data_IF_698412590408
#
_entry.id   IF_698412590408
#
_cell.length_a   1.000
_cell.length_b   1.000
_cell.length_c   1.000
_cell.angle_alpha   90.00
_cell.angle_beta   90.00
_cell.angle_gamma   90.00
#
_symmetry.space_group_name_H-M   'P 1'
#
loop_
_entity.id
_entity.type
_entity.pdbx_description
1 polymer ?
#
# COMPACT_ATOMS: atom_id res chain seq x y z
N UNK A 1 8.00 68.19 32.70
CA UNK A 1 7.95 66.61 33.36
C UNK A 1 8.49 65.92 32.36
N UNK A 2 9.70 65.45 32.30
CA UNK A 2 9.98 64.57 31.33
C UNK A 2 10.09 63.42 31.96
N UNK A 3 9.68 62.60 31.52
CA UNK A 3 9.95 60.98 31.84
C UNK A 3 10.05 60.22 30.65
N UNK A 4 11.22 59.71 30.84
CA UNK A 4 12.64 59.10 30.28
C UNK A 4 11.76 57.70 28.84
N UNK A 5 11.79 57.66 27.93
CA UNK A 5 11.94 56.30 27.29
C UNK A 5 13.57 55.75 27.20
N UNK A 6 13.39 54.22 27.80
CA UNK A 6 14.59 53.80 27.31
C UNK A 6 14.47 53.22 26.03
N UNK A 7 15.47 53.32 25.71
CA UNK A 7 15.44 52.49 24.43
C UNK A 7 16.69 51.54 24.41
N UNK A 8 15.92 50.17 24.38
CA UNK A 8 16.84 49.02 24.97
C UNK A 8 17.36 48.79 22.82
N UNK A 9 18.68 48.92 22.71
CA UNK A 9 19.45 47.79 21.57
C UNK A 9 19.34 46.76 22.13
N UNK A 10 18.93 45.79 21.26
CA UNK A 10 19.20 44.47 21.55
C UNK A 10 20.24 44.15 20.14
N UNK A 11 20.99 43.27 20.58
CA UNK A 11 22.51 43.00 19.67
C UNK A 11 22.33 42.31 18.36
N UNK A 12 22.34 42.41 17.16
CA UNK A 12 22.39 41.75 16.12
C UNK A 12 22.75 40.28 15.99
N UNK A 13 22.62 38.95 15.60
CA UNK A 13 23.36 38.00 15.62
C UNK A 13 24.22 37.78 14.55
N UNK A 14 25.43 37.79 14.64
CA UNK A 14 26.65 37.62 14.00
C UNK A 14 26.42 36.53 13.21
N UNK A 15 26.48 36.39 11.51
CA UNK A 15 26.06 35.39 10.67
C UNK A 15 27.76 34.45 10.81
N UNK A 16 28.05 33.38 10.71
CA UNK A 16 29.08 32.71 10.93
C UNK A 16 29.53 32.84 9.56
N UNK A 17 31.08 33.22 9.68
CA UNK A 17 31.64 33.26 8.78
C UNK A 17 32.09 31.58 7.70
N UNK A 18 32.15 31.80 6.82
CA UNK A 18 32.01 31.03 5.69
C UNK A 18 33.96 30.44 5.43
N UNK A 19 34.15 29.33 5.60
CA UNK A 19 35.24 28.56 5.21
C UNK A 19 35.82 28.03 4.21
N UNK A 20 36.98 27.80 3.40
CA UNK A 20 37.40 27.41 2.39
C UNK A 20 37.11 26.93 2.02
N UNK A 21 36.73 26.64 0.37
CA UNK A 21 36.72 25.17 -0.45
C UNK A 21 37.97 24.23 -0.39
N UNK A 22 37.90 23.42 -0.22
CA UNK A 22 39.36 22.35 -0.65
C UNK A 22 38.82 21.75 -1.79
N UNK A 23 38.86 21.57 -2.92
CA UNK A 23 39.02 20.51 -4.29
C UNK A 23 39.83 19.53 -3.90
N UNK A 24 38.74 18.34 -3.98
CA UNK A 24 39.24 17.00 -4.48
C UNK A 24 38.32 16.32 -5.41
N UNK A 25 38.89 15.92 -6.32
CA UNK A 25 37.70 15.42 -7.66
C UNK A 25 38.32 13.69 -6.70
N UNK A 26 36.59 13.79 -7.08
CA UNK A 26 36.47 12.26 -7.94
C UNK A 26 34.88 11.74 -7.54
N UNK A 27 34.96 11.63 -8.96
CA UNK A 27 33.76 11.33 -9.73
C UNK A 27 32.96 10.46 -8.85
N UNK A 28 32.05 10.62 -8.38
CA UNK A 28 30.79 10.14 -7.57
C UNK A 28 29.87 10.33 -8.97
N UNK A 29 29.21 8.91 -9.12
CA UNK A 29 28.18 8.65 -9.86
C UNK A 29 26.95 9.28 -9.41
N UNK A 30 26.61 10.22 -9.90
CA UNK A 30 25.68 10.67 -9.04
C UNK A 30 24.21 9.66 -8.67
N UNK A 31 23.42 9.56 -7.47
CA UNK A 31 22.20 8.35 -7.72
C UNK A 31 21.34 9.60 -7.53
N UNK A 32 20.16 9.38 -8.21
CA UNK A 32 19.11 9.88 -8.74
C UNK A 32 18.28 10.50 -7.57
N UNK A 33 17.79 11.98 -7.31
CA UNK A 33 17.35 12.71 -6.23
C UNK A 33 15.73 11.95 -6.12
N UNK A 34 15.85 11.76 -4.86
CA UNK A 34 14.21 11.68 -4.64
C UNK A 34 12.99 12.02 -5.38
N UNK A 35 13.12 13.59 -5.92
CA UNK A 35 12.44 13.90 -7.37
C UNK A 35 12.12 13.31 -8.27
N UNK A 36 13.38 13.12 -8.43
CA UNK A 36 13.34 12.08 -9.98
C UNK A 36 12.74 10.43 -9.65
N UNK A 37 13.17 9.81 -8.85
CA UNK A 37 12.46 8.48 -8.70
C UNK A 37 10.79 8.94 -8.95
N UNK A 38 10.27 10.38 -7.93
CA UNK A 38 8.93 10.60 -7.75
C UNK A 38 8.08 10.14 -9.18
N UNK A 39 8.65 11.51 -9.72
CA UNK A 39 8.52 11.77 -11.14
C UNK A 39 8.38 10.58 -12.28
N UNK A 40 9.12 9.26 -12.15
CA UNK A 40 9.16 8.02 -12.53
C UNK A 40 8.60 7.26 -12.54
N UNK A 41 8.15 7.14 -11.23
CA UNK A 41 6.75 6.09 -10.38
C UNK A 41 5.55 7.19 -11.05
N UNK A 42 5.50 8.36 -11.30
CA UNK A 42 3.60 9.07 -11.69
C UNK A 42 3.79 8.78 -12.98
N UNK A 43 4.87 8.53 -13.92
CA UNK A 43 4.84 8.23 -15.65
C UNK A 43 4.66 6.95 -15.61
N UNK A 44 5.18 6.14 -14.59
CA UNK A 44 4.47 4.58 -15.05
C UNK A 44 3.54 4.61 -14.24
N UNK A 45 2.54 5.13 -13.83
CA UNK A 45 1.18 5.42 -14.01
C UNK A 45 -0.04 5.82 -14.87
N UNK A 46 0.93 6.60 -15.28
CA UNK A 46 0.43 7.59 -16.16
C UNK A 46 0.07 6.76 -17.45
N UNK A 47 1.62 6.23 -17.56
CA UNK A 47 1.31 5.46 -19.02
C UNK A 47 0.50 4.24 -18.95
N UNK A 48 -0.10 3.85 -18.06
CA UNK A 48 -0.91 2.70 -17.77
C UNK A 48 -2.42 2.60 -18.26
N UNK A 49 -2.45 4.39 -17.79
CA UNK A 49 -3.84 4.58 -18.18
C UNK A 49 -3.99 5.15 -19.00
N UNK A 50 -3.08 5.57 -20.25
CA UNK A 50 -2.84 5.72 -21.44
C UNK A 50 -3.17 4.71 -22.94
N UNK A 51 -2.67 3.74 -22.41
CA UNK A 51 -2.81 2.53 -23.23
C UNK A 51 -4.42 2.06 -22.91
N UNK A 52 -5.42 2.16 -21.79
CA UNK A 52 -7.31 1.95 -21.88
C UNK A 52 -7.87 3.36 -22.88
N UNK A 53 -7.53 4.27 -23.62
CA UNK A 53 -8.39 5.06 -24.18
C UNK A 53 -8.37 5.14 -25.88
N UNK A 54 -7.16 4.46 -26.54
CA UNK A 54 -6.95 4.57 -27.74
C UNK A 54 -7.45 3.44 -28.38
N UNK A 55 -9.06 3.34 -28.70
CA UNK A 55 -9.82 2.89 -29.58
C UNK A 55 -11.49 3.97 -30.17
N UNK A 56 -11.42 4.34 -31.53
CA UNK A 56 -11.79 5.41 -32.30
C UNK A 56 -13.11 4.48 -31.94
N UNK A 57 -14.50 4.93 -32.48
CA UNK A 57 -15.60 4.68 -32.49
C UNK A 57 -15.98 4.00 -33.93
N UNK A 58 -16.47 3.18 -34.07
CA UNK A 58 -17.55 2.59 -35.57
C UNK A 58 -19.17 2.70 -35.32
N UNK A 59 -19.41 3.41 -35.85
CA UNK A 59 -20.98 3.63 -36.49
C UNK A 59 -21.55 2.85 -37.08
N UNK A 60 -22.78 2.76 -36.99
CA UNK A 60 -23.43 2.12 -37.71
C UNK A 60 -25.09 0.67 -37.62
N UNK A 61 -25.99 1.27 -37.07
CA UNK A 61 -27.06 0.35 -38.31
C UNK A 61 -27.90 -0.90 -37.92
N UNK A 62 -29.02 -0.78 -37.45
CA UNK A 62 -30.57 -1.32 -37.84
C UNK A 62 -30.46 -2.77 -37.77
N UNK A 63 -31.10 -4.19 -37.32
CA UNK A 63 -31.98 -4.46 -37.80
C UNK A 63 -32.55 -5.39 -36.86
N UNK A 64 -34.03 -5.13 -36.30
CA UNK A 64 -35.05 -5.50 -36.23
C UNK A 64 -35.30 -7.33 -36.18
N UNK A 65 -36.42 -7.81 -35.70
CA UNK A 65 -36.97 -8.77 -35.51
C UNK A 65 -37.07 -10.00 -35.35
N UNK A 66 -37.54 -10.48 -33.40
CA UNK A 66 -38.76 -11.43 -33.95
C UNK A 66 -37.91 -12.93 -33.72
N UNK A 67 -37.55 -14.03 -32.87
CA UNK A 67 -39.43 -14.83 -32.09
C UNK A 67 -39.18 -15.86 -32.19
N UNK A 68 -39.10 -17.20 -31.68
CA UNK A 68 -39.64 -18.85 -31.39
C UNK A 68 -39.37 -19.21 -32.35
N UNK A 69 -38.73 -20.52 -31.91
CA UNK A 69 -38.71 -21.61 -31.00
C UNK A 69 -39.06 -22.64 -31.13
N UNK A 70 -39.09 -24.06 -30.09
CA UNK A 70 -38.98 -25.17 -30.28
C UNK A 70 -38.65 -26.46 -31.12
N UNK A 71 -37.73 -27.46 -30.69
CA UNK A 71 -38.17 -28.35 -29.76
C UNK A 71 -37.42 -29.53 -30.01
N UNK A 72 -36.81 -30.73 -29.37
CA UNK A 72 -36.92 -32.18 -29.70
C UNK A 72 -35.86 -32.64 -30.43
N UNK A 73 -35.12 -33.69 -29.87
CA UNK A 73 -34.85 -34.79 -29.80
C UNK A 73 -33.42 -35.72 -30.93
N UNK A 74 -32.94 -36.15 -30.24
CA UNK A 74 -31.94 -37.55 -30.14
C UNK A 74 -31.88 -38.10 -31.36
N UNK A 75 -30.23 -38.67 -31.45
CA UNK A 75 -29.69 -40.04 -31.11
C UNK A 75 -28.98 -40.47 -32.62
N UNK A 76 -27.62 -40.89 -32.26
CA UNK A 76 -26.51 -41.18 -32.66
C UNK A 76 -26.09 -41.01 -34.10
N UNK A 77 -24.83 -41.49 -34.13
CA UNK A 77 -24.22 -41.97 -35.32
C UNK A 77 -22.70 -41.94 -35.86
N UNK A 78 -21.74 -42.71 -35.52
CA UNK A 78 -20.39 -42.59 -36.10
C UNK A 78 -19.86 -41.74 -37.24
N UNK A 79 -18.59 -41.49 -37.51
CA UNK A 79 -17.77 -40.76 -38.69
C UNK A 79 -16.47 -40.16 -38.54
N UNK A 80 -15.39 -41.37 -38.38
CA UNK A 80 -14.12 -40.84 -38.66
C UNK A 80 -13.90 -40.09 -39.92
N UNK A 81 -13.56 -38.90 -40.34
CA UNK A 81 -12.42 -38.55 -41.72
C UNK A 81 -11.56 -37.65 -41.02
N UNK A 82 -10.15 -37.62 -41.60
CA UNK A 82 -9.28 -37.57 -41.66
C UNK A 82 -8.90 -35.98 -42.16
N UNK A 83 -7.91 -35.48 -41.72
CA UNK A 83 -6.94 -34.37 -42.27
C UNK A 83 -7.27 -33.57 -43.37
N UNK A 84 -6.56 -32.16 -43.06
CA UNK A 84 -4.92 -32.03 -43.29
C UNK A 84 -4.31 -30.92 -42.28
N UNK A 85 -3.10 -31.62 -42.44
CA UNK A 85 -2.14 -31.03 -41.74
C UNK A 85 -2.14 -29.34 -42.54
N UNK A 86 -1.23 -28.45 -41.45
CA UNK A 86 -0.58 -27.14 -41.75
C UNK A 86 0.86 -27.18 -40.79
N UNK A 87 2.09 -27.01 -41.74
CA UNK A 87 3.49 -27.61 -41.41
C UNK A 87 4.62 -25.80 -41.18
N UNK A 88 5.11 -25.70 -39.96
CA UNK A 88 5.48 -25.44 -39.63
C UNK A 88 6.35 -23.99 -39.85
N UNK A 89 6.63 -23.22 -39.20
CA UNK A 89 8.25 -22.84 -38.90
C UNK A 89 8.87 -22.59 -37.77
N UNK A 90 10.24 -22.91 -37.47
CA UNK A 90 10.91 -23.46 -36.85
C UNK A 90 11.60 -22.08 -35.82
N UNK A 91 11.58 -21.62 -34.56
CA UNK A 91 12.45 -20.80 -34.35
C UNK A 91 13.68 -21.59 -33.45
N UNK A 92 15.04 -20.79 -34.20
CA UNK A 92 16.19 -21.37 -33.20
C UNK A 92 16.72 -21.54 -32.32
N UNK A 93 17.06 -22.65 -33.04
CA UNK A 93 18.31 -23.80 -32.02
C UNK A 93 19.66 -23.33 -32.48
N UNK A 94 20.44 -23.19 -31.92
CA UNK A 94 21.95 -23.25 -32.33
C UNK A 94 22.22 -22.66 -30.66
N UNK A 95 22.80 -23.73 -29.98
CA UNK A 95 24.44 -23.96 -29.59
C UNK A 95 24.60 -25.37 -29.55
N UNK A 96 25.08 -26.15 -29.90
CA UNK A 96 25.80 -27.39 -28.96
C UNK A 96 27.16 -27.55 -29.30
N UNK A 97 28.10 -27.98 -28.84
CA UNK A 97 29.47 -28.75 -28.51
C UNK A 97 30.72 -27.74 -28.49
N UNK A 98 31.81 -27.73 -27.48
CA UNK A 98 32.34 -28.15 -27.00
C UNK A 98 32.78 -27.80 -25.71
N UNK A 99 32.58 -28.69 -24.82
CA UNK A 99 33.44 -30.40 -24.47
C UNK A 99 34.63 -30.00 -23.81
N UNK A 100 35.37 -29.62 -22.64
CA UNK A 100 36.06 -29.81 -21.79
C UNK A 100 35.18 -29.47 -20.54
N UNK A 101 35.62 -30.33 -19.29
CA UNK A 101 35.27 -30.23 -17.91
C UNK A 101 35.49 -29.04 -17.26
N UNK A 102 34.61 -27.99 -17.01
CA UNK A 102 34.67 -27.01 -15.85
C UNK A 102 33.46 -27.98 -14.33
N UNK A 103 34.36 -27.74 -13.58
CA UNK A 103 33.59 -28.11 -12.26
C UNK A 103 32.27 -26.82 -12.31
N UNK A 104 31.30 -26.95 -12.62
CA UNK A 104 29.92 -26.49 -12.12
C UNK A 104 30.10 -25.69 -10.49
N UNK A 105 31.22 -25.68 -10.33
CA UNK A 105 31.10 -25.29 -8.81
C UNK A 105 30.38 -23.71 -8.87
N UNK A 106 28.81 -23.80 -7.83
CA UNK A 106 28.12 -22.79 -7.66
C UNK A 106 26.51 -22.70 -7.94
N UNK A 107 26.02 -23.80 -8.48
CA UNK A 107 25.21 -23.64 -8.79
C UNK A 107 24.17 -24.33 -7.95
N UNK A 108 23.42 -23.92 -7.40
CA UNK A 108 22.16 -24.61 -6.25
C UNK A 108 21.65 -25.13 -7.05
N UNK A 109 21.17 -26.82 -6.23
CA UNK A 109 20.63 -27.57 -7.00
C UNK A 109 19.36 -27.76 -5.86
N UNK A 110 18.04 -28.03 -6.34
CA UNK A 110 16.89 -28.50 -5.28
C UNK A 110 17.20 -29.52 -4.22
N UNK A 111 18.44 -30.82 -4.85
CA UNK A 111 18.70 -31.48 -3.59
C UNK A 111 19.47 -31.04 -2.45
N UNK A 112 20.28 -29.76 -2.84
CA UNK A 112 20.63 -29.30 -1.76
C UNK A 112 20.00 -28.42 -0.36
N UNK A 113 18.71 -27.87 -0.75
CA UNK A 113 17.77 -27.50 -0.16
C UNK A 113 17.03 -28.53 0.64
N UNK A 114 16.86 -29.91 -0.01
CA UNK A 114 16.27 -30.54 1.32
C UNK A 114 17.52 -31.29 1.68
N UNK A 115 18.99 -31.31 1.25
CA UNK A 115 19.75 -31.98 2.08
C UNK A 115 19.68 -30.94 3.59
N UNK A 116 19.91 -29.87 3.31
CA UNK A 116 20.16 -29.03 4.14
C UNK A 116 19.04 -28.76 5.56
N UNK A 117 17.74 -29.09 4.86
CA UNK A 117 16.81 -29.30 5.67
C UNK A 117 16.82 -30.45 7.00
N UNK A 118 17.67 -31.47 6.17
CA UNK A 118 18.13 -32.91 7.10
C UNK A 118 19.26 -32.72 7.51
N UNK A 119 20.16 -31.30 7.67
CA UNK A 119 21.67 -31.56 8.00
C UNK A 119 21.89 -30.19 8.78
N UNK A 120 21.23 -29.60 8.90
CA UNK A 120 20.77 -27.83 9.70
C UNK A 120 20.91 -28.44 11.38
N UNK A 121 21.57 -27.66 12.02
CA UNK A 121 21.14 -27.94 13.35
C UNK A 121 20.47 -26.99 13.68
N UNK A 122 19.26 -26.98 14.72
CA UNK A 122 18.63 -26.17 15.45
C UNK A 122 19.46 -24.38 16.29
N UNK A 123 20.91 -25.41 15.77
CA UNK A 123 21.77 -24.00 16.99
C UNK A 123 22.55 -23.29 15.81
N UNK A 124 22.48 -23.30 14.18
CA UNK A 124 22.97 -23.23 13.12
C UNK A 124 21.80 -22.11 12.05
N UNK A 125 20.92 -22.91 12.80
CA UNK A 125 19.40 -22.25 12.34
C UNK A 125 19.00 -21.10 12.85
N UNK A 126 19.02 -20.83 13.98
CA UNK A 126 18.27 -19.79 14.87
C UNK A 126 20.04 -19.00 15.30
N UNK A 127 20.93 -19.14 14.74
CA UNK A 127 22.65 -18.57 14.50
C UNK A 127 22.11 -17.68 13.20
N UNK A 128 21.70 -17.90 12.25
CA UNK A 128 21.67 -17.31 11.26
C UNK A 128 20.39 -16.56 10.73
N UNK A 129 19.31 -17.36 11.76
CA UNK A 129 18.29 -15.83 11.94
C UNK A 129 18.16 -14.86 12.81
N UNK A 130 18.54 -15.03 13.72
CA UNK A 130 19.67 -13.74 14.94
C UNK A 130 20.43 -12.77 13.82
N UNK A 131 21.32 -13.24 12.80
CA UNK A 131 21.85 -12.02 11.88
C UNK A 131 20.76 -11.95 10.98
N UNK A 132 19.78 -12.34 10.34
CA UNK A 132 18.71 -12.08 9.49
C UNK A 132 17.79 -11.02 10.18
N UNK A 133 18.04 -10.60 11.90
CA UNK A 133 17.46 -9.40 12.75
C UNK A 133 16.28 -10.43 13.39
N UNK A 134 16.56 -11.31 14.13
CA UNK A 134 15.78 -12.05 14.38
C UNK A 134 14.26 -12.31 14.02
N UNK A 135 13.21 -12.85 15.01
CA UNK A 135 11.76 -12.75 14.83
C UNK A 135 11.17 -11.43 14.93
N UNK A 136 11.23 -11.03 13.91
CA UNK A 136 10.34 -9.67 14.28
C UNK A 136 8.99 -10.50 14.70
N UNK A 137 8.41 -9.94 16.29
CA UNK A 137 7.05 -10.47 16.46
C UNK A 137 5.94 -10.75 15.62
N UNK A 138 6.41 -10.06 14.14
CA UNK A 138 5.52 -10.47 13.07
C UNK A 138 5.64 -11.28 12.39
N UNK A 139 6.62 -12.19 12.44
CA UNK A 139 6.64 -13.51 12.00
C UNK A 139 5.89 -14.78 12.41
N UNK A 140 5.26 -14.14 13.62
CA UNK A 140 4.57 -15.38 14.19
C UNK A 140 3.12 -14.68 14.19
N UNK A 141 2.79 -13.66 14.02
CA UNK A 141 1.23 -12.94 13.53
C UNK A 141 1.18 -12.30 12.45
N UNK A 142 1.42 -13.51 11.27
CA UNK A 142 0.16 -13.25 10.13
C UNK A 142 -1.26 -13.51 10.60
N UNK A 143 -1.79 -12.60 11.18
CA UNK A 143 -3.24 -12.54 10.93
C UNK A 143 -4.04 -12.99 12.29
N UNK A 144 -3.54 -12.88 14.36
CA UNK A 144 -4.24 -13.17 14.91
C UNK A 144 -4.39 -11.63 15.80
N UNK A 145 -4.21 -10.53 14.74
CA UNK A 145 -4.53 -9.55 15.54
C UNK A 145 -5.93 -9.65 15.72
N UNK A 146 -6.88 -9.54 16.99
CA UNK A 146 -8.22 -9.46 17.37
C UNK A 146 -8.91 -9.63 16.28
N UNK A 147 -9.11 -10.71 15.63
CA UNK A 147 -10.37 -11.34 14.77
C UNK A 147 -12.05 -10.78 15.54
N UNK A 148 -12.52 -9.19 15.79
CA UNK A 148 -13.28 -9.77 16.11
C UNK A 148 -14.50 -10.48 15.54
N UNK A 149 -14.72 -10.93 16.67
CA UNK A 149 -15.67 -12.57 16.86
C UNK A 149 -16.95 -12.21 15.65
N UNK A 150 -17.84 -13.57 15.24
CA UNK A 150 -19.14 -13.38 14.58
C UNK A 150 -20.00 -12.99 16.08
N UNK A 151 -20.59 -11.71 16.32
CA UNK A 151 -21.12 -11.76 17.48
C UNK A 151 -20.98 -10.28 18.43
N UNK A 152 -20.33 -9.36 17.62
CA UNK A 152 -19.82 -7.65 17.52
C UNK A 152 -21.05 -7.34 17.55
N UNK A 153 -21.45 -6.30 18.21
CA UNK A 153 -22.50 -5.58 17.20
C UNK A 153 -21.82 -3.87 17.19
N UNK A 154 -21.91 -3.59 15.59
CA UNK A 154 -20.95 -2.30 15.16
C UNK A 154 -22.15 -1.32 15.01
N UNK A 155 -21.92 -0.01 15.40
CA UNK A 155 -22.61 1.42 14.75
C UNK A 155 -21.34 1.54 13.77
N UNK A 156 -22.04 1.93 12.39
CA UNK A 156 -21.16 2.08 10.87
C UNK A 156 -21.07 3.48 11.12
N UNK A 157 -19.86 4.54 10.78
CA UNK A 157 -19.54 5.59 10.80
C UNK A 157 -18.77 5.99 9.36
N UNK A 158 -19.46 5.74 8.43
CA UNK A 158 -18.91 6.39 6.99
C UNK A 158 -18.25 7.71 7.34
N UNK A 159 -17.06 7.64 6.71
CA UNK A 159 -16.21 9.13 6.82
C UNK A 159 -15.28 9.17 5.28
N UNK A 160 -15.05 10.32 4.94
CA UNK A 160 -13.98 10.60 3.89
C UNK A 160 -13.34 11.53 4.04
N UNK A 161 -12.71 12.41 3.75
CA UNK A 161 -11.56 13.36 3.55
C UNK A 161 -11.00 13.65 2.29
N UNK A 162 -11.25 15.46 2.31
CA UNK A 162 -10.18 16.05 1.41
C UNK A 162 -8.75 16.37 1.70
N UNK A 163 -7.86 16.58 0.77
CA UNK A 163 -6.36 16.58 1.50
C UNK A 163 -5.74 17.68 0.46
N UNK A 164 -4.64 17.99 1.25
CA UNK A 164 -3.69 18.68 0.68
C UNK A 164 -3.02 18.36 -0.86
N UNK A 165 -2.84 16.86 -0.79
CA UNK A 165 -2.69 16.31 -2.09
C UNK A 165 -2.65 14.84 -1.64
N UNK A 166 -1.54 13.58 -2.12
CA UNK A 166 -1.91 12.57 -1.77
C UNK A 166 -0.79 11.77 -1.18
N UNK A 167 0.09 12.54 -0.64
CA UNK A 167 1.29 12.11 0.77
C UNK A 167 0.74 11.35 1.98
N UNK A 168 -0.06 10.72 1.98
CA UNK A 168 -0.24 10.59 3.29
C UNK A 168 0.91 10.48 4.66
N UNK A 169 2.21 10.57 4.52
CA UNK A 169 3.12 11.21 5.71
C UNK A 169 3.00 12.83 5.93
N UNK A 170 2.78 13.64 4.88
CA UNK A 170 3.54 14.84 4.40
C UNK A 170 2.34 15.82 4.45
N UNK A 171 0.95 15.63 3.81
CA UNK A 171 -0.29 16.08 3.17
C UNK A 171 -1.15 16.57 4.24
N UNK A 172 -2.09 17.19 4.52
CA UNK A 172 -3.22 16.90 5.80
C UNK A 172 -4.26 17.21 5.15
N UNK A 173 -5.58 17.04 6.29
CA UNK A 173 -6.75 16.96 5.91
C UNK A 173 -7.38 18.53 6.34
N UNK A 174 -7.95 19.06 4.86
CA UNK A 174 -8.60 20.01 4.91
C UNK A 174 -10.46 20.02 4.62
N UNK A 175 -10.80 18.88 4.48
CA UNK A 175 -12.03 18.37 5.40
C UNK A 175 -12.36 17.19 5.55
N UNK A 176 -13.15 17.13 6.79
CA UNK A 176 -13.52 15.66 6.98
C UNK A 176 -14.80 15.78 7.50
N UNK A 177 -15.13 14.40 6.82
CA UNK A 177 -16.97 14.54 6.92
C UNK A 177 -17.70 12.86 7.39
N UNK A 178 -18.55 12.89 8.17
CA UNK A 178 -18.73 11.08 8.28
C UNK A 178 -20.28 11.44 8.03
N UNK A 179 -20.86 10.37 7.42
CA UNK A 179 -22.15 9.66 7.45
C UNK A 179 -22.87 8.90 8.50
N UNK A 180 -23.83 8.42 8.68
CA UNK A 180 -24.41 7.37 9.31
C UNK A 180 -24.78 6.11 8.48
N UNK A 181 -24.98 5.33 9.17
CA UNK A 181 -25.52 3.73 8.07
C UNK A 181 -26.59 4.35 7.37
N UNK A 182 -27.32 5.00 7.10
CA UNK A 182 -28.36 5.67 6.41
C UNK A 182 -27.92 6.43 5.25
N UNK A 183 -26.90 6.94 5.84
CA UNK A 183 -26.62 7.48 4.35
C UNK A 183 -26.80 9.64 5.14
N UNK A 184 -26.88 9.93 6.02
CA UNK A 184 -27.37 10.51 6.91
C UNK A 184 -26.25 11.15 7.25
N UNK A 185 -26.09 12.82 6.82
CA UNK A 185 -24.68 13.68 7.57
C UNK A 185 -24.70 13.54 9.03
N UNK A 186 -23.62 13.22 9.32
CA UNK A 186 -23.17 13.11 11.23
C UNK A 186 -22.31 14.38 11.35
N UNK A 187 -21.02 14.51 10.41
CA UNK A 187 -20.26 15.46 10.80
C UNK A 187 -19.58 15.99 9.92
N UNK A 188 -19.52 17.17 9.67
CA UNK A 188 -18.48 18.06 8.16
C UNK A 188 -17.53 19.01 8.40
N UNK A 189 -16.14 19.07 8.86
CA UNK A 189 -15.38 20.17 8.99
C UNK A 189 -14.25 20.48 8.28
N UNK A 190 -14.72 21.77 8.25
CA UNK A 190 -13.17 22.28 6.92
C UNK A 190 -12.49 22.68 8.17
N UNK A 191 -10.78 22.42 7.47
CA UNK A 191 -9.63 22.36 8.37
C UNK A 191 -8.73 23.52 7.38
N UNK A 192 -8.20 24.74 8.21
CA UNK A 192 -6.79 25.12 7.26
C UNK A 192 -5.77 24.41 7.38
N UNK A 193 -4.65 24.03 6.79
CA UNK A 193 -3.76 23.13 6.86
C UNK A 193 -2.89 23.24 6.86
N UNK A 194 -2.65 24.52 8.51
CA UNK A 194 -1.36 24.83 8.97
C UNK A 194 0.12 24.80 8.39
N UNK A 195 -0.26 25.81 7.43
CA UNK A 195 1.50 25.92 7.05
C UNK A 195 1.59 24.99 5.81
N UNK A 196 0.93 24.09 5.32
CA UNK A 196 1.14 23.54 4.13
C UNK A 196 0.25 23.84 2.95
N UNK A 197 0.90 24.06 1.78
CA UNK A 197 0.43 24.57 0.31
C UNK A 197 -1.25 23.27 -0.21
N UNK A 198 -2.27 24.16 -0.25
CA UNK A 198 -3.18 23.19 -1.38
C UNK A 198 -2.13 22.82 -2.77
N UNK A 199 -2.38 21.64 -3.05
CA UNK A 199 -1.43 21.41 -4.29
C UNK A 199 -2.55 21.77 -5.44
N UNK A 200 -2.05 22.29 -6.77
CA UNK A 200 -2.79 22.40 -8.04
C UNK A 200 -4.09 21.54 -8.16
N UNK A 201 -3.43 20.06 -8.15
CA UNK A 201 -4.13 18.62 -8.44
C UNK A 201 -5.40 18.69 -7.35
N UNK A 202 -4.99 18.75 -5.87
CA UNK A 202 -6.06 19.19 -4.68
C UNK A 202 -6.86 19.70 -4.59
N UNK A 203 -6.59 21.32 -5.48
CA UNK A 203 -7.81 21.75 -5.95
C UNK A 203 -8.37 21.50 -7.15
N UNK A 204 -7.90 21.31 -8.04
CA UNK A 204 -8.70 20.88 -9.24
C UNK A 204 -9.34 19.64 -8.68
N UNK A 205 -9.39 19.00 -7.92
CA UNK A 205 -10.33 17.53 -7.59
C UNK A 205 -11.69 18.25 -6.74
N UNK A 206 -11.27 18.74 -5.79
CA UNK A 206 -12.23 19.35 -4.11
C UNK A 206 -12.30 20.79 -4.60
N UNK A 207 -12.16 21.31 -5.10
CA UNK A 207 -12.43 22.85 -5.61
C UNK A 207 -12.27 23.64 -4.42
N UNK A 208 -11.52 23.09 -3.43
CA UNK A 208 -10.82 24.23 -2.37
C UNK A 208 -9.62 24.37 -2.30
N UNK A 209 -8.94 25.90 -2.32
CA UNK A 209 -7.91 26.96 -2.55
C UNK A 209 -8.34 27.80 -1.61
N UNK A 210 -6.81 28.26 -0.80
CA UNK A 210 -6.60 29.13 -0.08
C UNK A 210 -6.33 30.95 -0.74
N UNK A 211 -7.01 31.94 0.28
CA UNK A 211 -6.63 33.10 -0.56
C UNK A 211 -6.21 33.91 0.64
N UNK A 212 -6.01 35.27 0.60
CA UNK A 212 -5.87 36.29 1.49
C UNK A 212 -6.32 37.27 1.01
N UNK A 213 -7.74 37.96 2.13
CA UNK A 213 -9.23 38.10 2.18
C UNK A 213 -8.84 39.52 3.14
N UNK A 214 -8.78 40.54 2.97
CA UNK A 214 -8.83 41.80 4.19
C UNK A 214 -6.99 41.26 4.52
N UNK A 215 -6.08 40.76 4.53
CA UNK A 215 -5.03 40.27 5.18
C UNK A 215 -5.02 39.20 6.15
N UNK A 216 -6.30 38.84 5.88
CA UNK A 216 -6.55 37.44 6.60
C UNK A 216 -6.33 36.12 6.01
N UNK A 217 -5.81 35.23 5.83
CA UNK A 217 -5.77 33.60 5.48
C UNK A 217 -7.43 32.92 5.48
N UNK A 218 -7.84 32.95 4.20
CA UNK A 218 -9.33 32.33 4.54
C UNK A 218 -9.49 30.95 3.00
N UNK A 219 -10.39 29.99 3.91
CA UNK A 219 -10.20 28.65 2.45
C UNK A 219 -11.26 29.46 1.64
N UNK A 220 -11.05 28.77 0.29
CA UNK A 220 -12.30 28.93 -0.89
C UNK A 220 -12.74 27.56 -1.29
N UNK A 221 -14.27 27.26 -1.19
CA UNK A 221 -14.42 26.66 -1.74
C UNK A 221 -15.58 27.01 -3.19
N UNK A 222 -14.78 26.41 -4.65
CA UNK A 222 -15.61 26.88 -5.97
C UNK A 222 -15.17 28.47 -5.91
N UNK A 223 -14.07 29.29 -5.19
CA UNK A 223 -14.07 30.49 -5.51
C UNK A 223 -15.26 31.08 -4.43
N UNK A 224 -15.63 30.42 -3.48
CA UNK A 224 -16.35 31.19 -2.45
C UNK A 224 -15.83 30.94 -0.72
N UNK A 225 -16.06 32.02 -0.08
CA UNK A 225 -15.18 31.58 0.89
C UNK A 225 -15.86 30.50 2.25
N UNK A 226 -15.56 30.33 2.69
CA UNK A 226 -15.81 29.21 3.70
C UNK A 226 -15.80 29.58 5.50
N UNK A 227 -16.89 30.23 5.48
CA UNK A 227 -17.43 30.40 7.25
C UNK A 227 -16.88 29.16 8.16
N UNK A 228 -16.15 29.64 9.37
CA UNK A 228 -16.06 28.61 10.76
C UNK A 228 -15.01 27.44 9.88
N UNK A 229 -14.01 27.93 9.62
CA UNK A 229 -12.95 26.67 9.22
C UNK A 229 -12.10 27.14 10.81
N UNK A 230 -11.63 25.60 10.81
CA UNK A 230 -11.32 25.06 12.05
C UNK A 230 -9.61 25.20 11.97
N UNK A 231 -8.74 25.15 13.13
CA UNK A 231 -7.67 24.70 12.78
C UNK A 231 -7.25 23.33 12.78
N UNK A 232 -6.15 22.79 12.43
CA UNK A 232 -5.96 21.59 12.41
C UNK A 232 -6.45 20.54 13.85
N UNK A 233 -5.70 21.16 14.79
CA UNK A 233 -5.97 20.49 15.87
C UNK A 233 -7.06 20.69 16.48
N UNK A 234 -8.00 21.43 16.14
CA UNK A 234 -9.62 21.79 16.88
C UNK A 234 -10.50 20.90 16.00
N UNK A 235 -10.51 21.02 14.60
CA UNK A 235 -11.40 19.99 14.08
C UNK A 235 -11.25 18.35 14.30
N UNK A 236 -9.89 18.17 14.53
CA UNK A 236 -9.45 17.26 15.02
C UNK A 236 -9.94 16.58 16.26
N UNK A 237 -10.10 17.39 17.27
CA UNK A 237 -10.86 17.26 18.69
C UNK A 237 -12.32 17.47 18.27
N UNK A 238 -12.44 18.35 17.77
CA UNK A 238 -13.87 18.37 17.59
C UNK A 238 -14.48 16.75 16.93
N UNK A 239 -13.63 16.27 15.97
CA UNK A 239 -13.73 14.95 15.17
C UNK A 239 -14.44 13.89 16.37
N UNK A 240 -12.86 13.96 17.25
CA UNK A 240 -12.54 12.57 18.32
C UNK A 240 -13.82 13.06 19.24
N UNK A 241 -14.36 14.40 19.46
CA UNK A 241 -15.57 14.20 20.88
C UNK A 241 -16.61 13.40 20.08
N UNK A 242 -17.06 14.12 19.08
CA UNK A 242 -18.27 13.62 18.22
C UNK A 242 -18.42 12.13 18.12
N UNK A 243 -16.83 11.20 18.19
CA UNK A 243 -16.73 9.81 17.81
C UNK A 243 -17.13 9.08 19.36
N UNK A 244 -16.52 10.05 20.59
CA UNK A 244 -16.70 9.85 22.03
C UNK A 244 -18.37 10.35 21.85
N UNK A 245 -18.73 11.25 21.85
CA UNK A 245 -20.42 11.39 21.91
C UNK A 245 -21.29 10.16 21.08
N UNK A 246 -21.09 9.66 20.23
CA UNK A 246 -21.66 8.75 19.54
C UNK A 246 -21.56 7.39 20.13
N UNK A 247 -20.41 6.95 20.44
CA UNK A 247 -20.14 5.64 21.04
C UNK A 247 -20.63 6.02 22.62
N UNK A 248 -20.87 7.17 23.32
CA UNK A 248 -21.96 7.05 24.13
C UNK A 248 -23.30 7.02 24.18
N UNK A 249 -23.89 6.81 23.00
CA UNK A 249 -24.90 7.12 22.84
C UNK A 249 -25.51 5.65 22.04
N UNK A 250 -24.91 4.47 22.02
CA UNK A 250 -25.02 3.36 21.33
C UNK A 250 -23.98 2.18 22.27
N UNK A 251 -24.46 1.09 22.62
CA UNK A 251 -23.80 -0.02 23.62
C UNK A 251 -22.98 -0.74 22.53
N UNK A 252 -22.87 -0.64 21.31
CA UNK A 252 -22.46 -1.08 20.23
C UNK A 252 -20.65 -0.10 20.09
N UNK A 253 -20.19 -1.18 19.31
CA UNK A 253 -18.28 -0.41 18.97
C UNK A 253 -18.49 0.18 17.62
N UNK A 254 -17.87 1.91 17.70
CA UNK A 254 -18.28 2.36 16.45
C UNK A 254 -17.25 2.09 15.42
N UNK A 255 -17.45 1.55 14.59
CA UNK A 255 -16.69 1.33 13.31
C UNK A 255 -16.59 2.65 12.18
N UNK A 256 -15.42 2.94 11.85
CA UNK A 256 -15.19 4.19 10.63
C UNK A 256 -15.00 3.13 9.53
N UNK A 257 -15.51 3.93 8.68
CA UNK A 257 -15.96 3.00 7.33
C UNK A 257 -15.06 4.16 6.51
N UNK A 258 -13.76 3.95 5.69
CA UNK A 258 -13.33 4.68 4.79
C UNK A 258 -13.35 3.50 3.22
N UNK A 259 -13.34 4.48 2.41
CA UNK A 259 -13.04 3.91 0.79
C UNK A 259 -11.61 3.98 0.08
N UNK A 260 -10.84 2.81 0.47
CA UNK A 260 -9.58 2.71 0.49
C UNK A 260 -8.66 3.20 1.64
N UNK A 261 -9.58 3.56 3.03
CA UNK A 261 -9.15 3.79 3.95
C UNK A 261 -7.32 3.20 4.57
N UNK A 262 -7.18 1.82 3.95
CA UNK A 262 -5.84 1.46 4.53
C UNK A 262 -5.21 1.71 4.00
N UNK A 263 -5.19 2.49 2.48
CA UNK A 263 -4.17 2.75 1.88
C UNK A 263 -4.03 4.27 2.13
N UNK A 264 -4.87 5.08 2.26
CA UNK A 264 -5.15 6.56 2.24
C UNK A 264 -5.81 7.30 3.67
N UNK A 265 -7.22 7.10 3.87
CA UNK A 265 -7.95 8.29 5.24
C UNK A 265 -7.30 7.95 6.32
N UNK A 266 -7.40 6.42 6.69
CA UNK A 266 -6.74 5.68 7.52
C UNK A 266 -5.06 6.53 8.11
N UNK A 267 -4.13 5.98 7.30
CA UNK A 267 -2.85 6.89 7.13
C UNK A 267 -3.31 8.47 7.70
N UNK A 268 -3.42 8.62 6.64
CA UNK A 268 -3.59 10.29 6.78
C UNK A 268 -4.06 10.74 7.85
N UNK A 269 -5.09 10.47 8.49
CA UNK A 269 -5.83 11.16 9.60
C UNK A 269 -5.05 10.30 10.83
N UNK A 270 -4.59 9.29 10.66
CA UNK A 270 -3.13 8.85 12.18
C UNK A 270 -2.18 9.74 12.39
N UNK A 271 -1.30 9.92 11.39
CA UNK A 271 -0.77 11.09 10.89
C UNK A 271 -0.79 12.62 11.38
N UNK A 272 -1.94 12.77 10.98
CA UNK A 272 -2.33 14.13 11.58
C UNK A 272 -2.72 14.35 12.79
N UNK A 273 -3.04 12.88 13.58
CA UNK A 273 -3.36 13.10 14.65
C UNK A 273 -2.26 12.65 15.83
N UNK A 274 -1.11 11.81 15.13
CA UNK A 274 0.20 12.09 15.88
C UNK A 274 0.88 13.40 15.74
N UNK A 275 0.48 14.27 14.74
CA UNK A 275 1.29 15.47 14.62
C UNK A 275 0.66 16.29 15.31
N UNK A 276 -0.54 15.98 15.94
CA UNK A 276 -1.11 16.75 16.93
C UNK A 276 -1.21 16.40 18.06
N UNK A 277 -0.57 15.07 18.83
CA UNK A 277 -0.62 14.61 19.57
C UNK A 277 -2.11 14.45 20.14
N UNK A 278 -3.08 13.79 19.88
CA UNK A 278 -4.21 13.08 19.87
C UNK A 278 -4.37 12.01 19.48
N UNK A 279 -3.47 10.78 19.91
CA UNK A 279 -3.70 9.25 19.43
C UNK A 279 -4.23 8.80 20.50
N UNK A 280 -3.70 9.22 21.68
CA UNK A 280 -4.27 8.49 23.05
C UNK A 280 -5.88 8.84 23.00
N UNK A 281 -6.17 10.31 22.72
CA UNK A 281 -7.50 10.40 22.45
C UNK A 281 -8.39 9.84 21.80
N UNK A 282 -7.97 10.07 20.58
CA UNK A 282 -8.59 8.83 19.46
C UNK A 282 -8.93 7.12 19.67
N UNK A 283 -7.52 6.59 20.50
CA UNK A 283 -7.63 5.41 20.82
C UNK A 283 -9.13 4.88 22.03
N UNK A 284 -8.69 5.96 22.73
CA UNK A 284 -9.72 6.33 23.94
C UNK A 284 -11.19 5.96 23.60
N UNK A 285 -11.22 6.01 21.98
CA UNK A 285 -12.81 6.27 21.38
C UNK A 285 -12.88 5.07 21.03
N UNK A 286 -12.42 3.64 21.23
CA UNK A 286 -12.58 2.74 21.18
C UNK A 286 -12.97 1.98 19.44
N UNK A 287 -12.86 2.73 18.95
CA UNK A 287 -13.40 2.33 17.32
C UNK A 287 -12.35 1.74 16.89
N UNK A 288 -12.91 0.99 15.71
CA UNK A 288 -12.29 0.18 14.84
C UNK A 288 -12.48 0.27 12.98
N UNK A 289 -11.76 0.11 12.66
CA UNK A 289 -11.34 0.78 11.18
C UNK A 289 -11.92 -0.47 10.16
N UNK A 290 -12.07 -0.09 9.23
CA UNK A 290 -12.79 -1.01 8.13
C UNK A 290 -12.50 -0.12 6.71
N UNK A 291 -11.99 -1.11 5.88
CA UNK A 291 -11.71 -0.69 4.73
C UNK A 291 -12.94 -1.33 4.04
N UNK A 292 -14.12 -0.62 3.14
CA UNK A 292 -14.70 -0.75 2.21
C UNK A 292 -14.42 -1.35 0.85
N UNK A 293 -12.96 -1.49 0.18
CA UNK A 293 -13.17 -2.12 -0.47
C UNK A 293 -12.64 -3.36 -0.19
N UNK A 294 -12.18 -3.76 1.25
CA UNK A 294 -12.34 -5.20 1.10
C UNK A 294 -13.69 -5.72 1.28
N UNK A 295 -14.58 -4.97 1.68
CA UNK A 295 -15.94 -5.45 1.73
C UNK A 295 -16.60 -5.64 0.57
N UNK A 296 -16.12 -5.29 -0.34
CA UNK A 296 -16.66 -4.78 -1.87
C UNK A 296 -16.16 -6.13 -2.73
N UNK A 297 -14.53 -6.38 -2.20
CA UNK A 297 -13.82 -7.59 -3.07
C UNK A 297 -14.51 -8.89 -2.19
N UNK A 298 -14.78 -9.06 -1.23
CA UNK A 298 -15.64 -10.26 -0.62
C UNK A 298 -16.65 -10.54 -1.08
N UNK A 299 -17.75 -9.19 -0.98
CA UNK A 299 -19.03 -9.66 -2.01
C UNK A 299 -19.29 -9.93 -2.97
N UNK A 300 -18.09 -9.32 -3.62
CA UNK A 300 -18.47 -9.94 -5.77
C UNK A 300 -18.16 -10.98 -5.60
N UNK A 301 -17.72 -12.63 -4.69
CA UNK A 301 -16.96 -13.69 -4.26
C UNK A 301 -18.54 -14.42 -3.93
N UNK A 302 -19.87 -13.52 -3.58
CA UNK A 302 -21.31 -14.28 -3.42
C UNK A 302 -21.98 -14.48 -4.23
N UNK A 303 -22.87 -15.46 -4.29
CA UNK A 303 -23.68 -15.90 -5.47
C UNK A 303 -24.66 -14.89 -5.41
N UNK A 304 -24.84 -14.03 -4.39
CA UNK A 304 -26.09 -12.54 -4.51
C UNK A 304 -25.46 -11.42 -4.67
N UNK A 305 -24.03 -11.24 -4.94
CA UNK A 305 -23.08 -10.49 -5.33
C UNK A 305 -24.07 -9.25 -6.08
N UNK A 306 -24.25 -7.73 -5.99
CA UNK A 306 -24.96 -7.11 -7.22
C UNK A 306 -24.29 -6.47 -7.64
N UNK A 307 -22.92 -7.05 -7.83
CA UNK A 307 -21.85 -6.86 -9.08
C UNK A 307 -22.11 -8.20 -9.64
N UNK A 308 -21.51 -8.31 -11.17
CA UNK A 308 -21.84 -9.23 -11.56
C UNK A 308 -20.18 -9.73 -11.88
N UNK A 309 -19.62 -10.92 -12.64
CA UNK A 309 -18.03 -11.04 -12.87
C UNK A 309 -17.39 -9.98 -13.60
N UNK A 310 -18.00 -9.35 -14.47
CA UNK A 310 -17.32 -8.18 -15.63
C UNK A 310 -17.32 -7.28 -14.30
N UNK A 311 -17.59 -6.70 -13.57
CA UNK A 311 -17.46 -5.59 -13.06
C UNK A 311 -16.39 -5.78 -12.46
N UNK A 312 -15.07 -4.87 -12.63
CA UNK A 312 -13.79 -5.13 -12.09
C UNK A 312 -13.90 -3.60 -11.36
N UNK A 313 -14.37 -2.73 -11.52
CA UNK A 313 -14.15 -1.53 -11.12
C UNK A 313 -14.37 -1.32 -9.58
N UNK A 314 -13.59 -0.53 -9.11
CA UNK A 314 -13.90 -0.76 -7.25
C UNK A 314 -13.60 1.11 -6.99
N UNK A 315 -13.57 2.06 -7.92
CA UNK A 315 -13.86 3.52 -6.91
C UNK A 315 -14.99 3.69 -6.49
N UNK A 316 -15.64 4.66 -5.60
CA UNK A 316 -16.75 4.91 -4.91
C UNK A 316 -17.44 5.20 -6.22
N UNK A 317 -17.33 6.20 -7.05
CA UNK A 317 -18.14 6.81 -7.93
C UNK A 317 -18.41 5.35 -9.25
N UNK A 318 -17.74 4.42 -9.51
CA UNK A 318 -18.07 3.39 -10.37
C UNK A 318 -18.68 2.68 -9.38
N UNK A 319 -18.66 2.46 -7.87
CA UNK A 319 -19.74 1.38 -7.20
C UNK A 319 -21.05 1.93 -7.24
N UNK A 320 -21.04 3.45 -7.27
CA UNK A 320 -22.44 3.92 -7.12
C UNK A 320 -23.11 4.46 -8.38
N UNK A 321 -22.78 4.45 -9.28
CA UNK A 321 -22.70 4.66 -10.77
C UNK A 321 -23.40 3.41 -11.28
N UNK A 322 -22.79 1.98 -11.10
CA UNK A 322 -23.13 0.67 -11.44
C UNK A 322 -24.65 0.54 -10.36
N UNK A 323 -24.68 0.71 -8.72
CA UNK A 323 -25.58 0.36 -8.34
C UNK A 323 -27.22 1.38 -8.31
N UNK A 324 -26.99 2.62 -8.41
CA UNK A 324 -28.17 3.54 -8.79
C UNK A 324 -28.17 3.95 -10.03
N UNK A 325 -27.42 4.04 -10.85
CA UNK A 325 -27.26 4.03 -12.23
C UNK A 325 -27.10 5.82 -12.06
N UNK A 326 -26.76 6.79 -11.29
CA UNK A 326 -26.84 8.21 -11.28
C UNK A 326 -24.93 8.49 -10.45
N UNK A 327 -24.37 9.59 -10.97
CA UNK A 327 -23.42 9.40 -10.70
C UNK A 327 -23.06 10.03 -8.77
N UNK A 328 -22.25 10.12 -8.57
CA UNK A 328 -22.40 11.23 -7.08
C UNK A 328 -22.91 12.53 -7.08
N UNK A 329 -23.80 12.97 -6.36
CA UNK A 329 -24.07 14.51 -6.23
C UNK A 329 -22.41 14.51 -5.38
N UNK A 330 -22.14 15.86 -6.52
CA UNK A 330 -20.87 16.57 -6.19
C UNK A 330 -19.49 15.68 -5.29
N UNK A 331 -19.27 15.12 -6.12
CA UNK A 331 -18.32 13.90 -6.35
C UNK A 331 -16.67 15.17 -5.97
N UNK A 332 -15.74 14.43 -5.16
CA UNK A 332 -14.63 15.30 -4.14
C UNK A 332 -15.01 16.26 -3.38
N UNK A 333 -16.44 15.82 -3.17
CA UNK A 333 -16.62 16.74 -1.05
C UNK A 333 -16.99 15.92 -0.35
N UNK A 334 -16.19 15.82 0.95
CA UNK A 334 -16.00 14.53 2.00
C UNK A 334 -17.66 14.12 2.49
N UNK A 335 -18.34 15.34 2.32
CA UNK A 335 -19.74 14.84 2.82
C UNK A 335 -20.65 13.72 2.02
N UNK A 336 -20.46 14.49 0.53
CA UNK A 336 -21.11 13.57 -0.65
C UNK A 336 -20.57 11.95 -0.86
N UNK A 337 -19.03 12.20 -0.36
CA UNK A 337 -18.31 10.63 -0.69
C UNK A 337 -18.72 10.08 0.19
N UNK A 338 -18.79 10.72 1.69
CA UNK A 338 -19.13 9.57 2.80
C UNK A 338 -20.72 9.09 2.71
N UNK A 339 -21.84 9.96 2.84
CA UNK A 339 -22.78 9.90 2.29
C UNK A 339 -23.30 8.70 1.20
N UNK A 340 -22.34 8.59 -0.20
CA UNK A 340 -22.21 7.49 -1.46
C UNK A 340 -21.75 6.56 -0.86
N UNK A 341 -21.33 6.20 0.33
CA UNK A 341 -19.93 5.47 0.65
C UNK A 341 -21.42 4.37 1.48
N UNK A 342 -22.20 5.34 2.25
CA UNK A 342 -22.87 4.38 2.94
C UNK A 342 -24.00 4.05 1.75
N UNK A 343 -24.54 4.98 1.19
CA UNK A 343 -25.31 3.97 -0.28
C UNK A 343 -25.01 3.06 -0.75
N UNK A 344 -23.83 2.76 -1.08
CA UNK A 344 -23.25 1.86 -1.71
C UNK A 344 -23.03 0.56 -0.87
N UNK A 345 -22.56 0.99 0.81
CA UNK A 345 -22.80 -0.39 1.72
C UNK A 345 -23.82 -0.55 2.23
N UNK A 346 -24.92 0.02 2.10
CA UNK A 346 -26.65 -0.81 2.21
C UNK A 346 -27.18 -1.65 1.40
N UNK A 347 -26.30 -2.00 0.19
CA UNK A 347 -26.49 -2.86 -1.22
C UNK A 347 -25.96 -3.82 -0.67
N UNK A 348 -24.58 -4.06 -0.01
CA UNK A 348 -23.44 -5.21 -0.18
C UNK A 348 -23.33 -5.87 1.40
N UNK A 349 -23.60 -6.89 1.23
CA UNK A 349 -23.35 -7.85 2.37
C UNK A 349 -22.17 -7.35 3.60
N UNK A 350 -22.22 -6.87 4.65
CA UNK A 350 -20.72 -6.48 5.21
C UNK A 350 -20.45 -7.52 5.89
N UNK A 351 -18.54 -8.04 6.04
CA UNK A 351 -18.23 -9.10 6.22
C UNK A 351 -17.28 -8.08 7.09
N UNK A 352 -17.56 -8.12 8.37
CA UNK A 352 -16.59 -7.73 9.41
C UNK A 352 -15.19 -8.66 9.84
N UNK A 353 -15.07 -9.61 8.84
CA UNK A 353 -13.64 -10.87 9.21
C UNK A 353 -12.65 -9.16 8.83
N UNK A 354 -12.66 -8.45 7.83
CA UNK A 354 -11.90 -6.99 7.56
C UNK A 354 -11.80 -6.12 8.50
N UNK A 355 -12.05 -5.71 9.34
CA UNK A 355 -12.03 -4.77 10.26
C UNK A 355 -10.98 -4.81 10.96
N UNK A 356 -10.22 -3.68 11.65
CA UNK A 356 -9.05 -4.05 12.35
C UNK A 356 -8.36 -2.94 13.30
N UNK A 357 -8.19 -3.00 14.62
CA UNK A 357 -8.55 -2.24 16.34
C UNK A 357 -7.47 -1.31 15.64
N UNK A 358 -7.59 0.02 16.10
CA UNK A 358 -6.42 1.22 15.95
C UNK A 358 -4.61 0.97 16.27
N UNK A 359 -4.44 0.14 17.33
CA UNK A 359 -3.17 -0.29 18.07
C UNK A 359 -3.02 -1.06 16.79
N UNK A 360 -3.49 -2.10 15.85
CA UNK A 360 -3.40 -3.01 15.13
C UNK A 360 -3.18 -2.27 13.53
N UNK A 361 -4.16 -1.88 13.76
CA UNK A 361 -3.51 -0.87 12.24
C UNK A 361 -2.22 -0.19 12.34
N UNK A 362 -1.83 0.70 13.70
CA UNK A 362 -0.81 1.36 13.31
C UNK A 362 0.51 0.72 13.40
N UNK A 363 0.38 -1.02 14.22
CA UNK A 363 1.52 -1.39 14.20
C UNK A 363 1.80 -2.16 12.43
N UNK A 364 0.57 -2.68 11.52
CA UNK A 364 0.55 -2.62 10.40
C UNK A 364 1.23 -1.56 9.39
N UNK A 365 1.15 -0.12 9.55
CA UNK A 365 1.16 1.06 9.49
C UNK A 365 3.28 1.33 9.84
N UNK A 366 4.04 0.69 11.15
CA UNK A 366 4.89 0.94 10.90
C UNK A 366 5.91 -0.28 10.23
N UNK A 367 5.03 -1.49 10.37
CA UNK A 367 5.93 -2.29 8.89
C UNK A 367 5.94 -2.72 7.85
N UNK A 368 4.68 -1.47 7.03
CA UNK A 368 4.87 -1.11 5.80
C UNK A 368 5.91 -0.29 5.90
N UNK A 369 5.95 0.99 6.88
CA UNK A 369 7.34 1.92 6.56
C UNK A 369 8.75 1.47 6.47
N UNK A 370 9.33 0.16 7.44
CA UNK A 370 9.99 -0.83 7.70
C UNK A 370 10.42 -1.43 6.44
N UNK A 371 9.24 -2.23 5.67
CA UNK A 371 9.05 -2.89 4.90
C UNK A 371 9.78 -1.62 3.41
N UNK A 372 8.92 -0.66 3.41
CA UNK A 372 9.69 0.14 2.32
C UNK A 372 11.23 0.54 2.43
N UNK A 373 11.50 0.61 3.73
CA UNK A 373 12.60 1.26 4.46
C UNK A 373 13.86 0.06 3.44
N UNK A 374 13.74 -1.26 4.03
CA UNK A 374 14.12 -2.39 3.26
C UNK A 374 14.30 -2.38 1.70
N UNK A 375 13.35 -2.14 1.52
CA UNK A 375 13.30 -2.75 0.01
C UNK A 375 14.08 -1.42 -0.65
N UNK A 376 14.39 -0.31 0.13
CA UNK A 376 15.06 0.71 -0.84
C UNK A 376 16.67 0.05 -0.55
N UNK A 377 17.25 -0.47 0.69
CA UNK A 377 18.43 -1.16 0.15
C UNK A 377 18.64 -2.50 -0.56
N UNK A 378 17.50 -3.02 -0.81
CA UNK A 378 17.90 -4.55 -1.84
C UNK A 378 17.62 -4.12 -3.43
N UNK A 379 17.69 -2.74 -3.63
CA UNK A 379 17.27 -2.06 -4.95
C UNK A 379 18.92 -2.70 -5.75
N UNK A 380 19.45 -3.00 -5.25
CA UNK A 380 20.85 -3.31 -5.94
C UNK A 380 20.91 -5.43 -7.02
N UNK A 381 20.11 -5.69 -5.50
CA UNK A 381 20.18 -7.21 -5.60
C UNK A 381 19.60 -7.89 -7.42
N UNK A 382 19.29 -8.23 -8.10
CA UNK A 382 19.48 -9.02 -9.53
C UNK A 382 18.25 -10.00 -9.58
N UNK A 383 16.89 -9.17 -8.82
CA UNK A 383 16.02 -9.97 -8.90
C UNK A 383 14.63 -9.50 -8.79
N UNK A 384 13.21 -9.67 -9.32
CA UNK A 384 12.37 -9.24 -9.73
C UNK A 384 11.93 -7.48 -7.87
N UNK A 385 11.11 -6.73 -8.55
CA UNK A 385 11.13 -6.37 -7.20
C UNK A 385 9.92 -6.85 -6.60
N UNK A 386 9.10 -7.44 -7.28
CA UNK A 386 8.03 -8.25 -6.31
C UNK A 386 9.07 -9.64 -5.63
N UNK A 387 10.13 -9.73 -5.93
CA UNK A 387 10.86 -11.15 -4.70
C UNK A 387 11.89 -9.65 -3.98
N UNK A 388 12.29 -8.29 -4.22
CA UNK A 388 13.00 -7.65 -3.45
C UNK A 388 11.69 -7.16 -2.18
N UNK A 389 10.28 -7.32 -2.08
CA UNK A 389 9.27 -6.91 -1.48
C UNK A 389 9.07 -8.12 -0.67
N UNK A 390 9.30 -9.31 -1.13
CA UNK A 390 9.27 -10.48 -0.02
C UNK A 390 10.26 -10.49 0.67
N UNK A 391 11.38 -10.17 0.17
CA UNK A 391 12.80 -10.50 1.24
C UNK A 391 12.41 -9.19 2.36
N UNK A 392 11.96 -7.83 1.67
CA UNK A 392 11.85 -7.12 2.43
C UNK A 392 10.54 -7.20 3.70
N UNK A 393 9.52 -8.05 3.31
CA UNK A 393 8.47 -8.54 4.47
C UNK A 393 9.16 -9.72 5.14
N UNK A 394 9.94 -10.12 4.54
CA UNK A 394 10.38 -11.47 6.08
C UNK A 394 11.08 -10.69 6.88
N UNK A 395 10.86 -9.96 6.99
CA UNK A 395 12.61 -9.51 8.05
C UNK A 395 13.73 -8.55 7.56
N UNK A 396 14.10 -8.98 6.01
CA UNK A 396 15.90 -8.80 5.83
C UNK A 396 16.06 -7.62 4.96
N UNK A 397 17.09 -7.08 5.34
CA UNK A 397 17.69 -5.49 4.28
C UNK A 397 18.87 -6.53 3.63
N UNK A 398 19.57 -5.82 2.86
CA UNK A 398 20.86 -6.12 1.90
C UNK A 398 22.01 -6.45 3.06
N UNK A 399 22.09 -5.65 4.78
CA UNK A 399 23.21 -5.54 5.20
C UNK A 399 23.36 -6.76 5.86
N UNK A 400 21.15 -7.25 6.34
CA UNK A 400 21.31 -8.64 7.40
C UNK A 400 21.82 -9.85 6.33
N UNK A 401 21.54 -9.98 4.96
CA UNK A 401 21.59 -10.60 4.03
C UNK A 401 23.48 -10.13 3.97
N UNK A 402 24.00 -9.92 3.42
CA UNK A 402 25.32 -9.76 3.98
C UNK A 402 25.63 -10.06 4.78
N UNK A 403 25.65 -10.08 6.06
CA UNK A 403 25.97 -10.65 7.41
C UNK A 403 25.77 -12.19 7.38
N UNK A 404 24.49 -12.55 7.19
CA UNK A 404 24.12 -13.87 7.18
C UNK A 404 25.09 -14.63 5.77
N UNK A 405 25.45 -14.33 4.67
CA UNK A 405 26.23 -14.71 3.56
C UNK A 405 27.98 -14.56 3.81
N UNK A 406 28.24 -13.55 4.92
CA UNK A 406 29.46 -13.75 5.52
C UNK A 406 29.67 -14.86 6.72
N UNK A 407 28.65 -14.96 7.19
CA UNK A 407 28.92 -15.78 8.69
C UNK A 407 28.70 -17.21 7.84
N UNK A 408 27.52 -17.61 7.09
CA UNK A 408 27.12 -18.87 6.43
C UNK A 408 27.70 -19.17 5.32
N UNK A 409 27.85 -18.19 4.32
CA UNK A 409 28.14 -18.42 2.61
C UNK A 409 26.66 -18.87 2.40
N UNK A 410 26.70 -19.45 1.19
CA UNK A 410 25.26 -20.16 0.74
C UNK A 410 25.00 -20.94 1.33
N UNK A 411 25.10 -21.49 2.37
CA UNK A 411 24.30 -22.39 3.45
C UNK A 411 23.69 -21.12 3.84
N UNK A 412 24.30 -20.34 4.82
CA UNK A 412 23.27 -18.99 5.82
C UNK A 412 22.53 -18.62 4.40
N UNK A 413 22.69 -18.10 3.64
CA UNK A 413 21.37 -17.65 2.78
C UNK A 413 20.42 -18.54 2.66
N UNK A 414 20.35 -19.59 1.76
CA UNK A 414 19.27 -20.65 1.57
C UNK A 414 18.83 -20.98 3.31
N UNK A 415 19.26 -20.69 4.21
CA UNK A 415 18.96 -20.86 5.94
C UNK A 415 17.48 -20.38 5.54
N UNK A 416 17.99 -18.87 5.52
CA UNK A 416 16.93 -17.41 5.60
C UNK A 416 16.13 -17.39 4.69
N UNK A 417 16.04 -17.59 3.45
CA UNK A 417 15.06 -17.85 1.97
C UNK A 417 14.62 -18.84 1.80
N UNK A 418 15.09 -20.15 1.85
CA UNK A 418 14.29 -21.35 1.39
C UNK A 418 13.91 -22.53 2.58
N UNK A 419 14.18 -22.01 3.77
CA UNK A 419 13.50 -22.98 4.86
C UNK A 419 12.69 -21.82 5.58
N UNK A 420 11.26 -22.74 6.46
CA UNK A 420 10.49 -22.16 7.22
C UNK A 420 11.10 -20.81 8.13
N UNK A 421 10.51 -20.19 8.48
CA UNK A 421 10.58 -18.85 9.34
C UNK A 421 10.98 -19.35 10.75
N UNK A 422 10.36 -21.09 11.52
CA UNK A 422 10.65 -20.95 12.42
C UNK A 422 11.55 -22.74 12.16
N UNK A 423 12.15 -23.19 13.41
CA UNK A 423 13.07 -24.53 13.12
C UNK A 423 11.75 -25.80 13.13
N UNK A 424 11.01 -25.74 14.42
CA UNK A 424 10.13 -26.10 14.47
C UNK A 424 9.48 -26.83 13.33
N UNK A 425 9.18 -26.14 12.09
CA UNK A 425 8.39 -25.92 10.93
C UNK A 425 9.05 -26.93 9.93
N UNK A 426 10.48 -27.55 9.73
CA UNK A 426 11.10 -27.88 8.98
C UNK A 426 10.82 -29.46 8.32
N UNK A 427 10.16 -30.60 9.03
CA UNK A 427 9.48 -31.58 8.97
C UNK A 427 7.60 -31.16 8.72
N UNK A 428 7.64 -30.33 9.14
CA UNK A 428 5.60 -30.27 9.22
C UNK A 428 6.15 -30.06 7.49
N UNK A 429 4.84 -31.06 7.14
CA UNK A 429 4.10 -30.95 6.16
C UNK A 429 3.71 -29.66 5.23
N UNK A 430 3.75 -28.89 4.30
CA UNK A 430 3.34 -28.05 3.31
C UNK A 430 4.26 -26.50 4.54
N UNK A 431 4.70 -26.87 5.38
CA UNK A 431 5.92 -25.65 5.68
C UNK A 431 6.26 -24.47 4.49
N UNK A 432 5.47 -23.13 4.62
CA UNK A 432 5.80 -22.57 3.46
C UNK A 432 7.12 -22.09 3.68
N UNK A 433 8.34 -21.90 3.00
CA UNK A 433 9.57 -20.92 2.66
C UNK A 433 9.58 -19.88 3.32
N UNK A 434 10.46 -18.95 4.00
CA UNK A 434 10.33 -17.63 4.51
C UNK A 434 10.11 -16.88 3.26
N UNK A 435 10.54 -16.88 2.25
CA UNK A 435 10.66 -16.11 1.14
C UNK A 435 10.22 -16.93 -0.34
N UNK A 436 11.75 -17.75 -0.23
CA UNK A 436 11.40 -18.74 -1.76
C UNK A 436 11.96 -19.76 -1.72
N UNK A 437 11.89 -20.86 -2.37
CA UNK A 437 12.04 -22.22 -2.82
C UNK A 437 12.83 -21.75 -4.42
N UNK A 438 12.60 -20.71 -4.92
CA UNK A 438 13.10 -20.61 -6.55
C UNK A 438 14.56 -20.72 -6.75
N UNK A 439 14.97 -22.11 -7.07
CA UNK A 439 16.40 -22.45 -7.27
C UNK A 439 16.89 -21.31 -8.21
N UNK A 440 16.05 -20.83 -9.29
CA UNK A 440 17.09 -19.61 -10.17
C UNK A 440 16.88 -18.48 -9.55
N UNK A 441 16.24 -17.96 -8.47
CA UNK A 441 16.61 -17.02 -7.67
C UNK A 441 17.51 -16.91 -6.42
N UNK A 442 17.27 -18.03 -6.24
CA UNK A 442 18.24 -18.35 -4.97
C UNK A 442 19.70 -18.15 -5.61
N UNK A 443 20.00 -18.59 -6.95
CA UNK A 443 21.15 -18.67 -7.47
C UNK A 443 21.83 -17.27 -7.63
N UNK A 444 20.78 -16.47 -8.37
CA UNK A 444 20.66 -14.97 -8.42
C UNK A 444 21.45 -14.10 -7.35
N UNK A 445 20.74 -14.26 -6.35
CA UNK A 445 21.28 -13.61 -4.71
C UNK A 445 22.54 -14.37 -4.39
N UNK A 446 22.41 -15.78 -4.15
CA UNK A 446 24.20 -16.58 -3.57
C UNK A 446 25.34 -15.94 -4.71
N UNK A 447 24.91 -15.86 -6.25
CA UNK A 447 26.33 -15.67 -7.01
C UNK A 447 26.09 -13.81 -6.84
N UNK A 448 25.40 -13.26 -6.99
CA UNK A 448 25.77 -11.63 -6.39
C UNK A 448 26.45 -11.57 -5.20
N UNK A 449 26.36 -11.55 -4.26
CA UNK A 449 26.77 -12.33 -2.86
C UNK A 449 28.28 -12.52 -2.80
N UNK A 450 28.50 -13.43 -4.01
CA UNK A 450 29.70 -14.42 -3.89
C UNK A 450 30.68 -13.45 -4.84
N UNK A 451 30.53 -12.85 -5.78
CA UNK A 451 30.75 -11.82 -6.88
C UNK A 451 31.28 -10.70 -5.76
N UNK A 452 30.26 -10.19 -5.11
CA UNK A 452 30.93 -8.87 -3.93
C UNK A 452 32.21 -9.71 -3.15
N UNK A 453 32.06 -10.79 -2.60
CA UNK A 453 33.11 -11.23 -1.32
C UNK A 453 34.17 -11.05 -2.47
N UNK A 454 34.46 -11.77 -3.19
CA UNK A 454 35.44 -11.92 -4.06
C UNK A 454 36.12 -10.59 -4.61
N UNK A 455 35.43 -9.69 -5.09
CA UNK A 455 36.05 -8.11 -5.17
C UNK A 455 36.48 -7.13 -4.20
N UNK A 456 35.66 -7.55 -2.85
CA UNK A 456 36.51 -7.05 -1.76
C UNK A 456 37.88 -7.67 -1.48
N UNK A 457 38.07 -9.06 -1.81
CA UNK A 457 39.44 -9.75 -1.76
C UNK A 457 40.28 -9.31 -1.96
N UNK A 458 40.11 -8.75 -3.83
CA UNK A 458 40.93 -8.16 -4.41
C UNK A 458 41.44 -7.25 -4.60
N UNK A 459 40.79 -6.29 -3.64
CA UNK A 459 41.13 -4.72 -3.44
C UNK A 459 41.87 -4.71 -2.00
N UNK A 460 42.25 -5.37 -1.19
CA UNK A 460 42.90 -5.82 -0.10
C UNK A 460 43.92 -5.98 -0.14
N UNK A 461 44.99 -6.61 -1.61
CA UNK A 461 45.87 -7.25 -1.77
C UNK A 461 46.52 -6.01 -2.50
#
# INVERSE_FOLDING_TARGET
>A
MECKRKELQEPRPRLPESRPSRKDGRLEQDAPSSEEYYKRWQSAMSWESSEKENKRPINATKSESRKRGNEHDLSSGVGSIAGPSNSKAPRNTLWNHTGEGRQEEGIIKRDQIVHLRETITEKEFLRYKELSGGTSEMDVEENEGERLTEGDDYTFVMFDTETTGLDTSNDVIIQLACASENGDPLHSRYMFPGGRSIGSEATNAHGISEAFIDGSRVLLKDGRPLADVASQKDGLREFIAFLKMHQSQSPKRLCLVAHYGDSFDFRLLINCLKRHNLMNEFISTGSVLLDSVKVVRASKKQEKSPFDSSFKKESLSALHGHLFGVPIDRPHDAQADACALSKVLMKIPKNMSTSVIINNFMKQMKHSQEVKNRKFTLWGLPVSLFMIEKIAKSGMDFNKMRSVYKEGGERGLLTVLALPPQYSQLNVKGSKPRVTETIRIINEIVSFFHMAAMSDKNSAT
#
